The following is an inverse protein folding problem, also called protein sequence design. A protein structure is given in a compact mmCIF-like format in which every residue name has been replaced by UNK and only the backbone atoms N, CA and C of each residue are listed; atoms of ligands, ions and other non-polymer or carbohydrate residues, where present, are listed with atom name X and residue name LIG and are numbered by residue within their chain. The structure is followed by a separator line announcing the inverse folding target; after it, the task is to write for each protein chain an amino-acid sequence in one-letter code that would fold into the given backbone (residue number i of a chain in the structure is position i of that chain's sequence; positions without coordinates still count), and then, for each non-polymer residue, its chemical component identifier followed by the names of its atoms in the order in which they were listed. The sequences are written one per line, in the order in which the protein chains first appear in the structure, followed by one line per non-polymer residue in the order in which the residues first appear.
data_IF_044667335078
#
_entry.id   IF_044667335078
#
_cell.length_a   1.000
_cell.length_b   1.000
_cell.length_c   1.000
_cell.angle_alpha   90.00
_cell.angle_beta   90.00
_cell.angle_gamma   90.00
#
_symmetry.space_group_name_H-M   'P 1'
#
loop_
_entity.id
_entity.type
_entity.pdbx_description
1 polymer ?
#
# COMPACT_ATOMS: atom_id res chain seq x y z
N UNK A 1 32.27 13.89 -10.31
CA UNK A 1 31.70 13.76 -11.49
C UNK A 1 29.96 13.84 -10.59
N UNK A 2 29.42 15.08 -10.71
CA UNK A 2 27.94 15.10 -10.44
C UNK A 2 27.43 14.66 -11.36
N UNK A 3 26.56 13.31 -11.67
CA UNK A 3 25.48 13.03 -11.94
C UNK A 3 24.17 13.36 -11.97
N UNK A 4 23.66 14.51 -12.46
CA UNK A 4 22.90 15.00 -12.52
C UNK A 4 22.13 14.16 -13.23
N UNK A 5 21.43 13.03 -12.97
CA UNK A 5 20.53 11.87 -13.26
C UNK A 5 19.38 12.45 -13.05
N UNK A 6 18.82 13.08 -14.33
CA UNK A 6 17.74 13.90 -14.42
C UNK A 6 16.48 12.61 -14.38
N UNK A 7 16.51 12.53 -13.04
CA UNK A 7 15.11 11.55 -12.83
C UNK A 7 13.70 12.23 -12.84
N UNK A 8 13.21 12.12 -13.90
CA UNK A 8 11.39 12.88 -13.53
C UNK A 8 10.92 12.49 -12.85
N UNK A 9 10.42 13.55 -11.61
CA UNK A 9 9.13 13.47 -10.87
C UNK A 9 8.08 13.52 -11.59
N UNK A 10 7.23 12.52 -11.32
CA UNK A 10 5.92 12.21 -12.13
C UNK A 10 4.62 11.90 -10.75
N UNK A 11 3.77 12.21 -11.62
CA UNK A 11 2.40 11.23 -10.70
C UNK A 11 1.52 10.91 -11.31
N UNK A 12 1.37 9.79 -10.95
CA UNK A 12 0.37 8.96 -11.91
C UNK A 12 -0.57 8.20 -10.92
N UNK A 13 -1.70 7.84 -11.48
CA UNK A 13 -2.99 7.00 -10.85
C UNK A 13 -3.16 5.69 -11.41
N UNK A 14 -3.28 4.86 -10.56
CA UNK A 14 -3.61 3.44 -10.90
C UNK A 14 -3.87 2.43 -9.95
N UNK A 15 -3.82 1.41 -9.92
CA UNK A 15 -4.22 0.18 -8.79
C UNK A 15 -2.87 -0.49 -8.54
N UNK A 16 -2.65 -0.81 -7.32
CA UNK A 16 -1.16 -1.48 -6.41
C UNK A 16 -1.79 -3.32 -7.06
N UNK A 17 -0.73 -3.66 -7.98
CA UNK A 17 -0.93 -5.12 -8.05
C UNK A 17 0.38 -5.66 -7.95
N UNK A 18 0.01 -7.20 -7.32
CA UNK A 18 1.65 -8.07 -7.06
C UNK A 18 2.36 -7.86 -8.39
N UNK A 19 3.53 -7.43 -8.31
CA UNK A 19 4.56 -8.03 -9.39
C UNK A 19 5.14 -9.54 -9.41
N UNK A 20 5.44 -9.67 -8.33
CA UNK A 20 6.57 -11.17 -8.19
C UNK A 20 6.28 -11.51 -6.72
N UNK A 21 6.31 -12.70 -6.73
CA UNK A 21 5.81 -13.92 -5.32
C UNK A 21 7.05 -14.50 -4.49
N UNK A 22 7.54 -14.05 -3.91
CA UNK A 22 8.77 -15.09 -3.17
C UNK A 22 8.46 -16.61 -2.96
N UNK A 23 9.53 -17.63 -2.47
CA UNK A 23 8.93 -19.16 -2.54
C UNK A 23 7.88 -19.27 -0.77
N UNK A 24 7.87 -18.29 -0.33
CA UNK A 24 7.04 -18.77 0.70
C UNK A 24 5.61 -18.51 0.32
N UNK A 25 5.63 -17.53 -0.71
CA UNK A 25 3.70 -17.16 -1.23
C UNK A 25 3.83 -15.87 -0.58
N UNK A 26 4.48 -14.88 -0.12
CA UNK A 26 5.02 -13.65 0.30
C UNK A 26 5.08 -12.96 -0.80
N UNK A 27 4.04 -11.68 -0.98
CA UNK A 27 4.41 -10.59 -2.26
C UNK A 27 5.96 -9.93 -1.65
N UNK A 28 6.84 -10.03 -2.97
CA UNK A 28 8.38 -9.42 -2.84
C UNK A 28 8.69 -8.33 -3.80
N UNK A 29 7.72 -7.93 -4.76
CA UNK A 29 7.42 -6.84 -5.35
C UNK A 29 5.85 -6.09 -5.76
N UNK A 30 5.94 -5.28 -5.80
CA UNK A 30 4.69 -4.15 -6.03
C UNK A 30 5.18 -3.10 -7.43
N UNK A 31 3.76 -3.07 -8.08
CA UNK A 31 3.45 -2.41 -9.54
C UNK A 31 2.55 -1.25 -9.17
N UNK A 32 2.58 -0.31 -10.02
CA UNK A 32 1.23 0.81 -9.91
C UNK A 32 0.66 0.62 -11.55
N UNK A 33 -0.50 -0.75 -11.61
CA UNK A 33 -1.05 -0.42 -12.87
C UNK A 33 -1.82 0.62 -13.39
N UNK A 34 -1.74 0.93 -14.47
CA UNK A 34 -2.44 2.07 -14.98
C UNK A 34 -3.03 1.90 -16.58
N UNK A 35 -3.63 2.50 -17.31
CA UNK A 35 -4.82 1.84 -18.19
C UNK A 35 -3.79 2.19 -19.21
N UNK A 36 -2.79 2.23 -19.43
CA UNK A 36 -1.86 2.58 -20.27
C UNK A 36 -0.18 1.65 -20.33
N UNK A 37 0.14 1.90 -18.82
CA UNK A 37 1.58 1.70 -18.63
C UNK A 37 1.60 0.82 -16.93
N UNK A 38 2.62 0.30 -16.82
CA UNK A 38 2.62 -0.39 -15.73
C UNK A 38 3.76 0.34 -14.85
N UNK A 39 4.23 0.55 -13.88
CA UNK A 39 5.41 1.35 -12.92
C UNK A 39 6.06 -0.05 -12.50
N UNK A 40 7.08 -0.38 -12.27
CA UNK A 40 7.09 -1.01 -11.34
C UNK A 40 7.90 -0.08 -9.67
N UNK A 41 7.55 -0.37 -8.68
CA UNK A 41 7.99 0.09 -7.41
C UNK A 41 9.38 -0.07 -7.28
N UNK A 42 10.57 0.94 -6.84
CA UNK A 42 11.79 0.67 -6.41
C UNK A 42 11.50 0.41 -5.04
N UNK A 43 12.40 -0.53 -4.18
CA UNK A 43 12.48 -1.19 -2.96
C UNK A 43 12.71 0.52 -2.27
N UNK A 44 11.35 1.05 -1.22
CA UNK A 44 12.08 1.77 -0.33
C UNK A 44 10.96 1.72 0.49
N UNK A 45 10.86 2.84 2.03
CA UNK A 45 9.53 2.49 2.44
C UNK A 45 8.24 2.58 2.30
N UNK A 46 7.95 3.80 1.89
CA UNK A 46 6.81 3.64 1.36
C UNK A 46 6.26 2.98 -0.28
N UNK A 47 6.92 2.38 -0.46
CA UNK A 47 6.89 1.01 -1.66
C UNK A 47 6.47 -0.02 -0.69
N UNK A 48 7.19 -0.32 0.36
CA UNK A 48 7.09 -1.06 1.60
C UNK A 48 5.35 -1.05 2.05
N UNK A 49 5.11 0.20 2.07
CA UNK A 49 3.90 0.16 2.74
C UNK A 49 2.61 -0.14 1.96
N UNK A 50 3.00 0.11 0.70
CA UNK A 50 1.67 -0.34 -0.64
C UNK A 50 1.63 -1.88 -0.32
N UNK A 51 2.44 -2.67 -0.19
CA UNK A 51 2.62 -4.00 -0.52
C UNK A 51 0.77 -4.31 0.63
N UNK A 52 0.87 -3.37 1.73
CA UNK A 52 -0.88 -2.91 2.61
C UNK A 52 -1.62 -2.98 1.75
N UNK A 53 -1.67 -2.26 0.10
CA UNK A 53 -2.87 -1.36 -0.34
C UNK A 53 -2.67 -2.21 -1.91
N UNK A 54 -2.16 -3.55 -1.57
CA UNK A 54 -3.23 -4.32 -3.04
C UNK A 54 -4.13 -4.20 -3.34
N UNK A 55 -4.51 -4.07 -4.37
CA UNK A 55 -5.79 -3.81 -5.47
C UNK A 55 -6.73 -2.51 -5.11
N UNK A 56 -6.20 -1.46 -4.00
CA UNK A 56 -6.48 -0.47 -4.07
C UNK A 56 -5.80 0.22 -5.09
N UNK A 57 -6.93 1.39 -5.25
CA UNK A 57 -6.34 2.66 -5.98
C UNK A 57 -5.38 3.88 -5.67
N UNK A 58 -4.63 4.31 -6.18
CA UNK A 58 -3.79 5.34 -5.28
C UNK A 58 -2.85 5.80 -6.42
N UNK A 59 -2.99 7.48 -6.00
CA UNK A 59 -2.15 8.29 -6.67
C UNK A 59 -0.91 8.34 -6.16
N UNK A 60 0.30 7.70 -6.84
CA UNK A 60 1.43 8.03 -5.96
C UNK A 60 2.30 9.11 -6.74
N UNK A 61 2.93 9.68 -5.94
CA UNK A 61 4.75 10.61 -6.82
C UNK A 61 5.41 10.13 -6.17
N UNK A 62 6.69 9.93 -7.44
CA UNK A 62 8.04 9.81 -7.18
C UNK A 62 8.78 10.25 -8.45
N UNK A 63 9.99 9.67 -8.51
CA UNK A 63 10.90 9.83 -9.53
C UNK A 63 11.42 8.43 -10.35
N UNK A 64 11.18 8.80 -11.42
CA UNK A 64 10.78 7.79 -12.65
C UNK A 64 12.03 7.97 -13.55
N UNK A 65 12.50 6.68 -13.30
CA UNK A 65 13.85 5.61 -13.74
C UNK A 65 13.73 4.63 -14.90
N UNK A 66 14.18 4.84 -15.87
CA UNK A 66 14.09 4.22 -17.26
C UNK A 66 15.32 3.13 -16.84
N UNK A 67 15.06 1.65 -16.86
CA UNK A 67 16.05 0.54 -16.83
C UNK A 67 16.82 0.73 -18.25
N UNK A 68 17.86 -0.45 -17.87
CA UNK A 68 18.71 -0.92 -19.70
C UNK A 68 17.76 -1.85 -20.40
N UNK A 69 17.00 -2.30 -19.90
CA UNK A 69 15.28 -3.21 -20.17
C UNK A 69 14.18 -3.08 -20.89
N UNK A 70 14.40 -1.15 -20.42
CA UNK A 70 13.07 -0.42 -20.85
C UNK A 70 11.98 -0.72 -19.75
N UNK A 71 12.14 -1.26 -19.07
CA UNK A 71 11.19 -1.34 -17.47
C UNK A 71 11.20 0.12 -17.14
N UNK A 72 9.61 0.72 -16.71
CA UNK A 72 9.86 1.89 -16.10
C UNK A 72 9.69 1.59 -14.48
N UNK A 73 10.39 2.26 -13.78
CA UNK A 73 10.07 2.18 -12.44
C UNK A 73 10.64 3.34 -11.50
N UNK A 74 9.95 3.57 -10.87
CA UNK A 74 9.16 4.89 -9.85
C UNK A 74 9.87 4.58 -8.58
N UNK A 75 11.05 5.49 -7.75
CA UNK A 75 11.09 5.98 -6.49
C UNK A 75 10.09 6.26 -5.90
N UNK A 76 8.93 5.92 -5.08
CA UNK A 76 7.78 6.37 -4.59
C UNK A 76 8.34 7.63 -3.86
N UNK A 77 8.20 9.09 -3.44
CA UNK A 77 8.31 10.17 -2.43
C UNK A 77 7.22 9.74 -1.66
N UNK A 78 6.28 9.71 -2.58
CA UNK A 78 4.59 10.15 -1.54
C UNK A 78 3.56 9.45 -2.33
N UNK A 79 2.63 8.94 -1.53
CA UNK A 79 1.23 8.64 -2.12
C UNK A 79 0.09 8.63 -1.70
N UNK A 80 -1.14 8.74 -2.03
CA UNK A 80 -2.36 8.47 -1.40
C UNK A 80 -3.48 7.62 -2.17
N UNK A 81 -3.99 6.76 -1.35
CA UNK A 81 -5.13 5.49 -1.08
C UNK A 81 -6.50 6.65 -1.89
N UNK A 82 -6.68 6.70 -2.99
CA UNK A 82 -8.16 6.74 -3.53
C UNK A 82 -9.54 5.95 -3.16
N UNK A 83 -9.86 6.00 -1.85
CA UNK A 83 -11.30 5.47 -1.10
C UNK A 83 -12.18 6.23 -2.18
N UNK A 84 -12.78 5.51 -2.96
CA UNK A 84 -14.10 5.84 -3.69
C UNK A 84 -15.14 5.93 -2.38
N UNK A 85 -16.01 6.81 -2.53
CA UNK A 85 -17.08 7.86 -1.30
C UNK A 85 -18.06 6.20 -0.72
N UNK A 86 -18.02 4.81 -0.83
CA UNK A 86 -18.69 3.87 -0.53
C UNK A 86 -17.69 2.22 -0.04
N UNK A 87 -16.07 2.80 -0.06
CA UNK A 87 -15.24 1.73 0.46
C UNK A 87 -14.79 2.38 1.45
N UNK A 88 -15.64 1.78 2.66
CA UNK A 88 -15.33 2.31 3.74
C UNK A 88 -14.71 0.77 4.33
N UNK A 89 -13.59 0.58 4.11
CA UNK A 89 -12.59 0.28 4.75
C UNK A 89 -12.07 0.77 6.28
N UNK A 90 -12.89 -0.02 7.36
CA UNK A 90 -12.75 0.44 8.58
C UNK A 90 -11.23 0.80 9.08
N UNK A 91 -10.64 2.17 9.41
CA UNK A 91 -9.42 2.30 9.57
C UNK A 91 -9.44 1.86 11.27
N UNK A 92 -8.59 0.76 10.80
CA UNK A 92 -8.78 -0.70 12.94
C UNK A 92 -7.99 1.06 13.78
N UNK A 93 -8.91 1.59 14.32
CA UNK A 93 -8.76 2.16 15.60
C UNK A 93 -8.45 1.20 16.65
N UNK A 94 -7.32 0.74 17.25
CA UNK A 94 -7.01 0.11 17.99
C UNK A 94 -7.72 0.68 19.05
N UNK A 95 -8.47 -0.04 19.66
CA UNK A 95 -9.59 0.03 20.99
C UNK A 95 -7.84 -0.46 21.75
N UNK A 96 -7.51 0.25 22.71
CA UNK A 96 -6.57 -0.76 23.49
C UNK A 96 -7.88 -1.02 24.85
N UNK A 97 -8.09 -1.92 24.88
CA UNK A 97 -9.09 -2.53 25.57
C UNK A 97 -8.09 -2.43 27.00
N UNK A 98 -8.64 -1.24 27.71
CA UNK A 98 -8.15 -0.79 29.33
C UNK A 98 -9.48 -1.59 30.02
N UNK A 99 -9.84 -2.50 30.65
CA UNK A 99 -10.58 -3.20 31.04
C UNK A 99 -11.29 -2.84 32.24
N UNK A 100 -12.59 -3.24 32.08
CA UNK A 100 -13.45 -3.35 33.73
C UNK A 100 -13.85 -5.17 33.74
N UNK A 101 -13.47 -5.57 34.79
CA UNK A 101 -13.93 -6.28 35.47
C UNK A 101 -15.39 -6.18 36.07
N UNK A 102 -16.80 -6.64 35.34
CA UNK A 102 -18.00 -6.86 36.27
C UNK A 102 -18.07 -8.43 36.83
N UNK A 103 -18.13 -8.34 38.11
CA UNK A 103 -18.47 -8.88 38.74
C UNK A 103 -19.98 -9.18 38.85
N UNK A 104 -20.84 -9.86 38.24
CA UNK A 104 -22.37 -10.19 38.65
C UNK A 104 -22.55 -11.25 39.06
N UNK A 105 -23.21 -11.11 40.51
CA UNK A 105 -23.79 -12.67 41.67
C UNK A 105 -25.05 -13.09 41.10
N UNK A 106 -24.71 -14.19 40.92
CA UNK A 106 -26.14 -15.12 41.40
C UNK A 106 -27.91 -14.40 41.16
N UNK A 107 -28.81 -15.04 40.56
CA UNK A 107 -30.10 -15.76 40.95
C UNK A 107 -30.17 -16.46 39.65
N UNK A 108 -30.96 -17.79 40.80
CA UNK A 108 -31.16 -18.96 40.11
C UNK A 108 -33.02 -18.75 39.73
N UNK A 109 -32.94 -19.83 39.04
CA UNK A 109 -34.10 -20.18 38.17
C UNK A 109 -35.49 -19.97 38.45
N UNK A 110 -36.24 -19.75 37.38
CA UNK A 110 -37.72 -20.35 38.04
C UNK A 110 -39.06 -21.07 38.19
N UNK A 111 -39.52 -21.01 38.89
CA UNK A 111 -40.79 -22.34 39.07
C UNK A 111 -41.91 -21.39 38.98
#
# INVERSE_FOLDING_TARGET
MKREDSSEEITITGYVTPTDWDWNDDVSAVSIETHDDIYAIEPNSLGEELFSKLDSEVEVTGFLEKDRDGTERITVTSYEVLTRAGDREELNHGYEDDGEEIESEQNESPM
#
